data_IF_637487397521
#
_entry.id   IF_637487397521
#
_cell.length_a   1.000
_cell.length_b   1.000
_cell.length_c   1.000
_cell.angle_alpha   90.00
_cell.angle_beta   90.00
_cell.angle_gamma   90.00
#
_symmetry.space_group_name_H-M   'P 1'
#
loop_
_entity.id
_entity.type
_entity.pdbx_description
1 polymer ?
#
# COMPACT_ATOMS: atom_id res chain seq x y z
N UNK A 1 -9.89 57.07 63.15
CA UNK A 1 -10.02 55.98 61.92
C UNK A 1 -9.16 55.37 61.44
N UNK A 2 -9.17 54.23 61.72
CA UNK A 2 -7.81 53.72 60.84
C UNK A 2 -8.62 52.36 60.23
N UNK A 3 -7.82 52.17 58.84
CA UNK A 3 -8.27 51.34 57.95
C UNK A 3 -6.81 50.37 57.63
N UNK A 4 -7.40 49.61 57.80
CA UNK A 4 -6.10 48.22 58.52
C UNK A 4 -6.29 47.62 56.47
N UNK A 5 -4.65 48.03 55.76
CA UNK A 5 -4.78 47.24 54.44
C UNK A 5 -4.76 45.81 54.75
N UNK A 6 -5.50 45.12 54.02
CA UNK A 6 -5.10 43.11 53.87
C UNK A 6 -4.62 43.35 52.45
N UNK A 7 -3.25 42.60 52.87
CA UNK A 7 -2.86 42.33 51.45
C UNK A 7 -3.14 40.50 50.89
N UNK A 8 -3.49 40.52 49.70
CA UNK A 8 -4.50 39.75 49.49
C UNK A 8 -2.40 38.94 48.62
N UNK A 9 -2.44 37.79 49.01
CA UNK A 9 -1.19 37.14 48.78
C UNK A 9 -2.26 36.14 47.29
N UNK A 10 -1.29 36.59 46.18
CA UNK A 10 -1.74 34.88 44.97
C UNK A 10 -0.74 34.47 44.98
N UNK A 11 -1.15 32.74 45.47
CA UNK A 11 -0.28 31.68 44.82
C UNK A 11 0.42 31.61 43.77
N UNK A 12 1.61 31.68 42.52
CA UNK A 12 1.81 31.75 41.33
C UNK A 12 1.56 30.16 41.59
N UNK A 13 0.80 29.86 39.95
CA UNK A 13 0.79 28.46 40.08
C UNK A 13 1.62 28.16 38.95
N UNK A 14 2.79 27.41 39.24
CA UNK A 14 3.88 26.98 38.16
C UNK A 14 3.30 25.90 36.99
N UNK A 15 2.94 26.39 35.85
CA UNK A 15 2.27 25.23 35.03
C UNK A 15 3.28 24.65 34.56
N UNK A 16 3.76 23.21 35.39
CA UNK A 16 4.83 22.42 34.13
C UNK A 16 3.93 21.94 33.40
N UNK A 17 4.46 22.81 32.23
CA UNK A 17 3.74 22.07 30.72
C UNK A 17 4.91 20.82 30.58
N UNK A 18 4.38 19.67 30.23
CA UNK A 18 4.67 18.29 30.26
C UNK A 18 4.11 18.26 28.15
N UNK A 19 5.57 18.18 28.24
CA UNK A 19 6.24 18.35 26.21
C UNK A 19 5.23 16.59 26.32
N UNK A 20 4.08 16.15 25.76
CA UNK A 20 3.99 14.73 25.77
C UNK A 20 4.51 14.63 24.13
N UNK A 21 5.78 13.93 24.04
CA UNK A 21 6.17 12.97 22.98
C UNK A 21 5.15 12.69 21.96
N UNK A 22 3.95 13.13 21.44
CA UNK A 22 3.40 12.70 20.60
C UNK A 22 3.94 11.45 19.72
N UNK A 23 4.24 10.21 19.89
CA UNK A 23 3.90 8.89 19.36
C UNK A 23 3.24 8.59 18.23
N UNK A 24 3.97 9.01 16.69
CA UNK A 24 2.84 8.81 15.88
C UNK A 24 2.55 7.71 16.01
N UNK A 25 1.48 7.28 15.81
CA UNK A 25 0.54 6.13 15.73
C UNK A 25 1.01 5.17 14.58
N UNK A 26 1.96 4.16 15.44
CA UNK A 26 2.52 3.26 14.08
C UNK A 26 1.14 2.29 13.91
N UNK A 27 0.89 2.73 12.55
CA UNK A 27 -0.07 1.96 11.78
C UNK A 27 0.60 -0.21 12.02
N UNK A 28 -0.61 -0.61 12.83
CA UNK A 28 0.03 -2.26 12.93
C UNK A 28 0.93 -2.36 11.13
N UNK A 29 1.85 -3.38 11.08
CA UNK A 29 1.78 -4.01 9.63
C UNK A 29 0.56 -4.45 9.34
N UNK A 30 0.37 -3.89 7.91
CA UNK A 30 -1.01 -4.32 7.02
C UNK A 30 -0.30 -5.83 6.41
N UNK A 31 -1.38 -6.74 7.93
CA UNK A 31 -1.07 -8.09 7.58
C UNK A 31 -1.87 -8.25 6.04
N UNK A 32 -1.14 -9.19 5.22
CA UNK A 32 -0.97 -9.47 4.05
C UNK A 32 -2.21 -10.70 3.62
N UNK A 33 -3.32 -10.40 4.00
CA UNK A 33 -4.74 -11.08 3.75
C UNK A 33 -5.24 -10.76 2.26
N UNK A 34 -5.54 -12.03 1.53
CA UNK A 34 -6.53 -11.67 0.21
C UNK A 34 -7.95 -10.87 1.22
N UNK A 35 -7.79 -9.70 0.04
CA UNK A 35 -9.23 -9.13 -0.47
C UNK A 35 -9.96 -9.26 -1.02
N UNK A 36 -11.65 -8.42 -0.88
CA UNK A 36 -12.55 -8.57 -2.16
C UNK A 36 -12.32 -7.05 -1.92
N UNK A 37 -12.27 -6.58 -3.04
CA UNK A 37 -12.47 -5.13 -3.85
C UNK A 37 -13.87 -4.92 -4.32
N UNK A 38 -15.18 -4.22 -3.67
CA UNK A 38 -16.06 -3.90 -4.31
C UNK A 38 -16.05 -2.61 -5.15
N UNK A 39 -16.65 -2.68 -6.59
CA UNK A 39 -16.28 -1.39 -6.88
C UNK A 39 -17.61 -1.16 -7.60
N UNK A 40 -18.36 0.38 -6.67
CA UNK A 40 -19.49 0.25 -6.82
C UNK A 40 -19.80 1.08 -8.56
N UNK A 41 -21.26 1.57 -8.41
CA UNK A 41 -21.20 2.59 -9.93
C UNK A 41 -20.85 3.70 -9.83
N UNK A 42 -20.62 4.33 -8.95
CA UNK A 42 -20.20 5.65 -8.61
C UNK A 42 -18.43 5.66 -8.47
N UNK A 43 -18.24 4.85 -8.79
CA UNK A 43 -16.75 4.61 -8.68
C UNK A 43 -16.12 4.36 -7.70
N UNK A 44 -16.59 4.32 -6.52
CA UNK A 44 -15.89 4.30 -4.98
C UNK A 44 -15.68 2.76 -4.37
N UNK A 45 -14.90 3.01 -3.85
CA UNK A 45 -14.75 1.02 -3.69
C UNK A 45 -14.53 0.75 -2.18
N UNK A 46 -14.88 -0.32 -1.56
CA UNK A 46 -14.71 -0.89 -0.48
C UNK A 46 -14.20 -2.26 -0.87
N UNK A 47 -13.10 -2.03 0.57
CA UNK A 47 -12.09 -3.64 0.69
C UNK A 47 -12.42 -4.46 1.56
N UNK A 48 -12.80 -5.44 1.97
CA UNK A 48 -13.44 -6.77 2.29
C UNK A 48 -12.41 -7.53 2.81
N UNK A 49 -11.51 -7.43 4.19
CA UNK A 49 -10.73 -8.77 4.22
C UNK A 49 -11.43 -10.28 4.07
N UNK A 50 -10.50 -11.19 3.14
CA UNK A 50 -11.40 -12.18 2.96
C UNK A 50 -11.08 -12.82 4.75
N UNK A 51 -10.13 -12.56 5.56
CA UNK A 51 -10.35 -13.23 6.50
C UNK A 51 -11.14 -12.88 7.44
N UNK A 52 -12.03 -12.01 7.70
CA UNK A 52 -13.27 -11.57 8.48
C UNK A 52 -14.73 -11.91 7.28
N UNK A 53 -14.10 -12.31 5.99
CA UNK A 53 -15.31 -13.20 5.58
C UNK A 53 -15.95 -14.42 5.56
N UNK A 54 -17.04 -14.31 6.18
CA UNK A 54 -17.44 -15.81 5.83
C UNK A 54 -18.35 -16.44 4.43
N UNK A 55 -18.75 -15.54 3.57
CA UNK A 55 -19.13 -15.45 2.69
C UNK A 55 -20.20 -14.91 1.84
N UNK A 56 -19.83 -14.63 0.33
CA UNK A 56 -20.60 -13.72 -0.31
C UNK A 56 -22.05 -14.20 -0.63
N UNK A 57 -22.93 -13.76 -0.83
CA UNK A 57 -24.41 -14.45 -1.44
C UNK A 57 -24.81 -13.69 -2.27
N UNK A 58 -24.94 -13.80 -4.05
CA UNK A 58 -25.16 -13.06 -4.75
C UNK A 58 -26.70 -13.40 -5.51
N UNK A 59 -27.16 -12.83 -4.89
CA UNK A 59 -29.04 -12.54 -4.78
C UNK A 59 -29.02 -11.25 -4.57
N UNK A 60 -30.39 -10.73 -4.73
CA UNK A 60 -31.05 -9.60 -4.98
C UNK A 60 -31.73 -9.46 -3.81
N UNK A 61 -30.94 -8.48 -2.70
CA UNK A 61 -29.80 -8.14 -2.84
C UNK A 61 -28.41 -8.55 -2.68
N UNK A 62 -27.08 -8.34 -3.12
CA UNK A 62 -26.27 -8.88 -2.53
C UNK A 62 -25.51 -8.87 -0.89
N UNK A 63 -25.29 -10.32 -0.67
CA UNK A 63 -24.87 -9.79 0.91
C UNK A 63 -24.07 -10.43 1.08
N UNK A 64 -23.43 -9.80 1.94
CA UNK A 64 -21.90 -9.88 2.72
C UNK A 64 -21.98 -10.70 4.27
N UNK A 65 -21.66 -11.56 4.22
CA UNK A 65 -21.75 -12.40 5.59
C UNK A 65 -20.45 -12.23 6.16
N UNK A 66 -20.21 -11.37 7.31
CA UNK A 66 -18.84 -11.72 8.18
C UNK A 66 -18.90 -12.84 9.46
N UNK A 67 -17.80 -13.17 9.24
CA UNK A 67 -17.30 -14.19 10.50
C UNK A 67 -17.96 -14.12 11.88
N UNK A 68 -17.85 -12.74 12.07
CA UNK A 68 -18.76 -12.06 13.69
C UNK A 68 -20.06 -12.41 13.25
N UNK A 69 -20.88 -12.29 12.21
CA UNK A 69 -21.81 -12.49 12.45
C UNK A 69 -22.59 -11.54 11.70
N UNK A 70 -22.31 -10.54 11.53
CA UNK A 70 -22.67 -9.37 10.86
C UNK A 70 -23.03 -9.23 9.23
N UNK A 71 -23.96 -9.08 8.68
CA UNK A 71 -24.27 -8.85 7.16
C UNK A 71 -24.51 -7.46 6.67
N UNK A 72 -24.13 -7.52 5.91
CA UNK A 72 -24.32 -6.21 4.89
C UNK A 72 -25.05 -6.68 3.67
N UNK A 73 -26.02 -6.03 3.52
CA UNK A 73 -27.03 -5.88 2.51
C UNK A 73 -26.46 -4.48 0.93
N UNK A 74 -26.24 -5.01 0.23
CA UNK A 74 -25.42 -4.26 -1.12
C UNK A 74 -26.87 -4.36 -2.44
N UNK A 75 -27.12 -3.34 -3.16
CA UNK A 75 -28.59 -3.38 -4.07
C UNK A 75 -27.00 -3.82 -4.94
N UNK A 76 -27.66 -4.88 -5.67
CA UNK A 76 -26.77 -5.50 -7.40
C UNK A 76 -26.85 -4.24 -7.97
N UNK A 77 -27.52 -3.37 -7.91
CA UNK A 77 -27.67 -2.28 -9.27
C UNK A 77 -26.54 -1.18 -8.90
N UNK A 78 -25.71 -1.11 -7.56
CA UNK A 78 -24.73 -0.35 -7.12
C UNK A 78 -23.52 -0.75 -7.65
N UNK A 79 -23.35 -2.09 -7.80
CA UNK A 79 -22.27 -2.41 -7.97
C UNK A 79 -21.46 -3.05 -9.28
N UNK A 80 -20.85 -2.23 -9.61
CA UNK A 80 -19.86 -2.13 -10.64
C UNK A 80 -19.58 -3.77 -11.26
N UNK A 81 -18.24 -3.79 -10.41
CA UNK A 81 -18.12 -5.55 -10.63
C UNK A 81 -17.28 -5.39 -8.76
N UNK A 82 -17.27 -7.11 -8.67
CA UNK A 82 -15.96 -7.37 -7.07
C UNK A 82 -15.07 -8.10 -7.38
N UNK A 83 -13.63 -7.27 -7.78
CA UNK A 83 -12.42 -7.65 -7.58
C UNK A 83 -11.92 -8.87 -6.35
N UNK A 84 -11.08 -9.73 -6.74
CA UNK A 84 -9.99 -10.28 -5.87
C UNK A 84 -8.77 -10.15 -5.74
N UNK A 85 -8.66 -9.72 -4.57
CA UNK A 85 -6.96 -9.63 -4.57
C UNK A 85 -6.23 -10.77 -3.93
N UNK A 86 -5.72 -11.45 -4.51
CA UNK A 86 -4.93 -11.73 -3.74
C UNK A 86 -4.13 -11.47 -2.71
N UNK A 87 -3.87 -12.28 -1.64
CA UNK A 87 -2.67 -12.50 -0.84
C UNK A 87 -1.45 -12.15 -1.99
N UNK A 88 -0.83 -10.99 -1.48
CA UNK A 88 0.72 -10.62 -1.58
C UNK A 88 1.42 -12.32 -0.55
N UNK A 89 1.51 -12.83 -1.65
CA UNK A 89 2.11 -14.10 -0.58
C UNK A 89 3.73 -13.74 0.02
N UNK A 90 4.21 -13.72 1.21
CA UNK A 90 5.39 -13.14 1.77
C UNK A 90 6.32 -13.94 1.32
N UNK A 91 5.82 -15.43 0.57
CA UNK A 91 7.07 -16.19 -0.21
C UNK A 91 7.24 -15.36 -1.82
N UNK A 92 6.05 -15.29 -2.35
CA UNK A 92 6.33 -14.37 -3.38
C UNK A 92 7.18 -12.99 -3.42
N UNK A 93 6.96 -12.17 -1.99
CA UNK A 93 7.54 -11.22 -1.60
C UNK A 93 8.96 -10.96 -1.29
N UNK A 94 9.52 -12.32 -0.90
CA UNK A 94 10.76 -12.59 -0.62
C UNK A 94 11.65 -12.52 -1.93
N UNK A 95 11.11 -12.90 -2.88
CA UNK A 95 11.28 -13.45 -4.25
C UNK A 95 11.79 -12.06 -4.69
N UNK A 96 11.04 -10.49 -4.29
CA UNK A 96 11.61 -9.74 -5.29
C UNK A 96 12.56 -8.59 -4.15
N UNK A 97 12.46 -9.11 -3.26
CA UNK A 97 13.51 -8.32 -2.09
C UNK A 97 14.69 -8.16 -2.69
N UNK A 98 15.47 -6.75 -2.16
CA UNK A 98 17.09 -6.83 -2.95
C UNK A 98 17.08 -5.87 -4.58
N UNK A 99 18.25 -5.71 -4.83
CA UNK A 99 18.71 -4.81 -5.94
C UNK A 99 18.37 -5.33 -7.13
N UNK A 100 17.66 -4.90 -8.06
CA UNK A 100 17.30 -4.95 -9.70
C UNK A 100 17.89 -4.03 -10.16
N UNK A 101 19.04 -4.41 -11.37
CA UNK A 101 19.40 -3.77 -12.68
C UNK A 101 17.77 -3.72 -13.36
N UNK A 102 17.34 -2.76 -14.19
CA UNK A 102 16.76 -2.63 -14.96
C UNK A 102 17.50 -1.61 -16.00
N UNK A 103 16.74 -1.50 -17.12
CA UNK A 103 16.85 -0.89 -18.39
C UNK A 103 16.21 0.20 -18.53
N UNK A 104 16.59 1.87 -19.21
CA UNK A 104 15.65 2.99 -19.09
C UNK A 104 15.10 3.13 -20.25
N UNK A 105 14.66 1.91 -21.19
CA UNK A 105 14.35 2.41 -22.41
C UNK A 105 14.85 2.76 -23.48
N UNK A 106 16.47 3.73 -23.36
CA UNK A 106 16.87 4.12 -24.28
C UNK A 106 18.04 3.96 -24.33
N UNK A 107 18.85 2.54 -23.71
CA UNK A 107 20.08 2.10 -23.59
C UNK A 107 20.61 1.98 -22.39
N UNK A 108 20.11 2.74 -21.66
CA UNK A 108 21.03 3.32 -19.81
C UNK A 108 20.42 2.02 -18.82
N UNK A 109 20.79 1.94 -18.27
CA UNK A 109 20.55 1.09 -16.92
C UNK A 109 20.64 1.61 -15.83
N UNK A 110 19.56 1.51 -14.19
CA UNK A 110 19.16 2.21 -13.54
C UNK A 110 19.16 0.92 -12.44
N UNK A 111 19.13 1.06 -10.98
CA UNK A 111 18.77 0.45 -10.02
C UNK A 111 17.38 0.87 -9.32
N UNK A 112 16.68 -0.52 -9.21
CA UNK A 112 15.58 -0.56 -7.81
C UNK A 112 15.50 -1.14 -6.52
N UNK A 113 15.63 -0.63 -5.46
CA UNK A 113 16.13 -1.65 -4.17
C UNK A 113 14.53 -1.69 -3.92
N UNK A 114 14.26 -2.67 -3.93
CA UNK A 114 12.88 -3.26 -3.04
C UNK A 114 12.95 -3.62 -1.70
N UNK A 115 12.98 -2.63 -0.58
CA UNK A 115 13.38 -3.49 0.69
C UNK A 115 12.26 -4.17 1.22
N UNK A 116 12.47 -4.99 2.13
CA UNK A 116 11.20 -6.24 2.89
C UNK A 116 10.09 -5.76 3.44
N UNK A 117 10.37 -3.72 3.84
CA UNK A 117 9.13 -3.48 4.19
C UNK A 117 8.40 -2.91 3.68
N UNK A 118 8.54 -2.51 2.16
CA UNK A 118 7.59 -2.56 1.38
C UNK A 118 7.65 -1.22 0.88
N UNK A 119 8.92 -0.45 1.22
CA UNK A 119 9.45 0.63 0.43
C UNK A 119 10.44 0.36 -0.80
N UNK A 120 10.84 1.55 -1.71
CA UNK A 120 11.36 1.34 -3.09
C UNK A 120 12.11 2.54 -3.19
N UNK A 121 13.02 2.69 -4.06
CA UNK A 121 14.16 3.61 -4.08
C UNK A 121 14.42 3.07 -6.19
N UNK A 122 15.21 4.18 -6.68
CA UNK A 122 15.67 4.14 -7.49
C UNK A 122 17.24 4.67 -7.49
N UNK A 123 17.77 4.44 -8.56
CA UNK A 123 19.26 4.80 -8.36
C UNK A 123 19.57 5.99 -8.78
N UNK A 124 18.28 6.68 -9.66
CA UNK A 124 18.01 7.57 -11.02
C UNK A 124 17.57 8.71 -10.47
N UNK A 125 17.23 9.89 -10.55
CA UNK A 125 16.02 10.91 -10.07
C UNK A 125 15.78 11.18 -8.71
N UNK A 126 16.38 9.95 -7.48
CA UNK A 126 16.06 10.04 -6.34
C UNK A 126 15.22 9.45 -5.67
N UNK A 127 13.84 9.06 -6.77
CA UNK A 127 12.36 8.67 -6.49
C UNK A 127 12.10 7.63 -5.77
N UNK A 128 11.54 7.90 -4.66
CA UNK A 128 10.94 7.21 -3.04
C UNK A 128 9.54 6.88 -3.99
N UNK A 129 9.61 5.25 -3.34
CA UNK A 129 7.80 5.05 -3.87
C UNK A 129 7.92 3.46 -3.06
N UNK A 130 6.58 3.06 -3.04
CA UNK A 130 5.95 1.84 -2.40
C UNK A 130 6.03 0.46 -3.34
N UNK A 131 6.52 -0.70 -2.86
CA UNK A 131 5.65 -1.35 -3.96
C UNK A 131 5.49 -2.87 -3.12
N UNK A 132 4.50 -3.67 -3.58
CA UNK A 132 3.71 -4.95 -3.04
C UNK A 132 3.45 -6.00 -4.05
N UNK A 133 3.85 -6.91 -3.71
CA UNK A 133 3.20 -8.32 -4.79
C UNK A 133 1.46 -8.97 -5.28
N UNK A 134 1.31 -8.73 -6.44
CA UNK A 134 -0.05 -8.80 -6.83
C UNK A 134 0.33 -9.51 -8.32
N UNK A 135 -0.50 -10.88 -8.35
CA UNK A 135 -0.88 -11.46 -9.32
C UNK A 135 0.88 -12.26 -9.69
N UNK A 136 1.89 -12.66 -8.88
CA UNK A 136 3.09 -13.17 -8.72
C UNK A 136 4.11 -11.54 -9.69
N UNK A 137 3.86 -10.39 -9.61
CA UNK A 137 4.47 -9.30 -9.99
C UNK A 137 4.71 -8.42 -8.75
N UNK A 138 5.81 -7.98 -8.50
CA UNK A 138 6.57 -6.64 -7.97
C UNK A 138 5.62 -4.93 -8.65
N UNK A 139 4.85 -5.00 -8.13
CA UNK A 139 3.90 -3.59 -7.87
C UNK A 139 4.94 -2.68 -7.50
N UNK A 140 5.50 -1.44 -8.35
CA UNK A 140 5.95 -0.42 -7.66
C UNK A 140 5.18 1.28 -8.05
N UNK A 141 4.48 1.78 -7.20
CA UNK A 141 4.68 3.34 -7.27
C UNK A 141 5.60 4.01 -6.54
N UNK A 142 5.69 5.26 -7.40
CA UNK A 142 7.11 6.08 -7.26
C UNK A 142 6.07 7.36 -6.79
N UNK A 143 6.96 8.75 -6.35
CA UNK A 143 6.34 9.24 -5.34
C UNK A 143 6.55 10.71 -6.83
N UNK A 144 6.86 10.51 -7.83
CA UNK A 144 6.83 10.95 -9.46
C UNK A 144 5.62 10.73 -10.37
N UNK A 145 4.69 9.79 -9.63
CA UNK A 145 3.14 9.25 -10.70
C UNK A 145 3.60 8.09 -11.28
N UNK A 146 4.57 7.83 -11.54
CA UNK A 146 5.29 6.97 -12.01
C UNK A 146 5.38 5.49 -11.86
N UNK A 147 5.00 4.55 -12.67
CA UNK A 147 4.89 3.27 -11.82
C UNK A 147 5.29 2.15 -12.43
N UNK A 148 5.86 1.06 -11.87
CA UNK A 148 7.21 0.01 -12.34
C UNK A 148 6.48 -1.15 -12.05
N UNK A 149 6.41 -2.33 -13.09
CA UNK A 149 6.23 -3.78 -12.45
C UNK A 149 7.35 -4.38 -13.01
N UNK A 150 7.56 -5.32 -12.29
CA UNK A 150 8.59 -6.55 -12.20
C UNK A 150 8.24 -7.74 -11.96
N UNK A 151 8.23 -8.58 -13.18
CA UNK A 151 7.61 -9.99 -13.26
C UNK A 151 8.83 -11.25 -13.46
N UNK A 152 8.31 -12.22 -13.74
CA UNK A 152 8.99 -13.04 -13.92
C UNK A 152 8.31 -13.70 -15.27
N UNK A 153 9.30 -13.94 -16.32
CA UNK A 153 9.03 -14.30 -17.97
C UNK A 153 9.94 -15.45 -17.99
N UNK A 154 9.20 -16.86 -18.10
CA UNK A 154 10.51 -17.91 -18.45
C UNK A 154 11.22 -18.42 -17.26
N UNK A 155 12.68 -18.25 -17.43
CA UNK A 155 13.76 -18.37 -16.58
C UNK A 155 14.26 -16.69 -15.95
N UNK A 156 13.73 -15.53 -16.84
CA UNK A 156 14.25 -14.55 -16.77
C UNK A 156 13.12 -13.10 -16.25
N UNK A 157 13.56 -11.93 -15.58
CA UNK A 157 12.41 -10.82 -15.57
C UNK A 157 12.49 -9.74 -16.30
N UNK A 158 11.44 -9.23 -16.44
CA UNK A 158 11.35 -7.81 -17.38
C UNK A 158 10.60 -6.51 -16.40
N UNK A 159 10.80 -5.40 -16.48
CA UNK A 159 10.48 -4.26 -16.04
C UNK A 159 9.54 -3.79 -16.71
N UNK A 160 8.04 -3.31 -16.15
CA UNK A 160 7.63 -2.98 -17.36
C UNK A 160 7.18 -1.41 -16.60
N UNK A 161 7.04 -0.35 -17.36
CA UNK A 161 6.91 0.93 -17.10
C UNK A 161 6.20 1.60 -17.45
N UNK A 162 5.45 2.44 -16.56
CA UNK A 162 3.55 3.10 -16.95
C UNK A 162 3.99 4.76 -16.58
N UNK A 163 3.21 5.53 -17.39
CA UNK A 163 3.52 6.72 -17.17
C UNK A 163 2.43 7.30 -16.02
N UNK A 164 2.77 8.74 -15.48
CA UNK A 164 1.56 9.16 -14.86
C UNK A 164 0.04 9.04 -15.34
N UNK A 165 -1.01 8.38 -14.79
CA UNK A 165 -1.58 8.31 -15.08
C UNK A 165 -2.22 7.23 -15.65
N UNK A 166 -1.19 6.57 -15.85
CA UNK A 166 -1.44 4.62 -16.46
C UNK A 166 -1.48 3.85 -15.22
N UNK A 167 -2.39 2.87 -15.17
CA UNK A 167 -2.69 1.30 -14.11
C UNK A 167 -1.62 0.68 -15.30
N UNK A 168 -1.37 -0.39 -13.91
CA UNK A 168 -0.64 -1.20 -14.45
C UNK A 168 -1.70 -2.64 -15.45
N UNK A 169 -2.90 -2.41 -15.63
CA UNK A 169 -3.89 -3.16 -16.75
C UNK A 169 -3.11 -2.33 -18.07
N UNK A 170 -3.01 -1.16 -18.23
CA UNK A 170 -2.87 -0.36 -19.33
C UNK A 170 -1.47 -1.00 -20.53
N UNK A 171 -1.33 -0.77 -21.69
CA UNK A 171 -0.29 -0.83 -22.06
C UNK A 171 0.91 -0.23 -21.49
N UNK A 172 2.18 -0.63 -21.11
CA UNK A 172 3.28 -0.04 -20.55
C UNK A 172 3.98 0.86 -21.69
N UNK A 173 4.66 1.67 -21.17
CA UNK A 173 5.29 2.68 -22.09
C UNK A 173 6.67 2.31 -22.20
N UNK A 174 7.25 1.06 -21.45
CA UNK A 174 8.62 0.49 -22.04
C UNK A 174 8.26 -0.74 -21.29
N UNK A 175 9.16 -1.51 -21.78
CA UNK A 175 9.48 -3.01 -21.39
C UNK A 175 10.62 -3.03 -21.45
N UNK A 176 11.50 -3.22 -20.22
CA UNK A 176 12.98 -3.49 -20.25
C UNK A 176 13.17 -5.04 -19.68
N UNK A 177 14.58 -5.68 -20.06
CA UNK A 177 15.09 -6.50 -18.81
C UNK A 177 15.44 -6.24 -17.26
N UNK A 178 14.80 -6.77 -16.67
CA UNK A 178 15.23 -6.73 -14.98
C UNK A 178 16.08 -8.36 -14.39
N UNK A 179 16.98 -7.64 -13.75
CA UNK A 179 17.88 -8.84 -12.96
C UNK A 179 18.34 -8.56 -11.34
N UNK A 180 18.19 -9.65 -10.47
CA UNK A 180 18.26 -9.18 -9.32
C UNK A 180 19.66 -9.33 -9.02
N UNK A 181 20.35 -8.37 -8.79
CA UNK A 181 21.92 -8.03 -8.40
C UNK A 181 22.25 -8.20 -6.98
N UNK A 182 21.12 -8.44 -6.20
CA UNK A 182 21.38 -8.89 -4.92
C UNK A 182 20.71 -9.85 -4.33
N UNK A 183 20.26 -10.69 -4.78
CA UNK A 183 19.25 -11.71 -4.22
C UNK A 183 19.22 -12.35 -2.87
N UNK A 184 18.09 -12.00 -1.83
CA UNK A 184 18.56 -12.97 -0.59
C UNK A 184 18.68 -13.96 -0.50
N UNK A 185 20.02 -14.71 0.02
CA UNK A 185 19.75 -16.18 0.12
C UNK A 185 18.08 -16.55 1.10
N UNK A 186 18.23 -18.15 -0.26
CA UNK A 186 16.61 -18.50 0.60
C UNK A 186 16.96 -18.80 2.13
#
# INVERSE_FOLDING_TARGET
>A
MRITAKALCVPAFLILAAVGSLAKPTSPPAENHASIVIVFQDGHRQTVDMADLARIEFKTPVIIVFKDGRQQNLPATDIARIEFEPVASTAGRSHFVGKWQVGEGNGGNFYITLDADGEARKSIGGSHGTWTVVAGEARISWDDGWHDAIRKVGSSHEKRAYEPGRSFNDTPSNVTAARNTEPKPI
#
